data_IF_886160220406
#
_entry.id   IF_886160220406
#
_cell.length_a   1.000
_cell.length_b   1.000
_cell.length_c   1.000
_cell.angle_alpha   90.00
_cell.angle_beta   90.00
_cell.angle_gamma   90.00
#
_symmetry.space_group_name_H-M   'P 1'
#
loop_
_entity.id
_entity.type
_entity.pdbx_description
1 polymer ?
#
# COMPACT_ATOMS: atom_id res chain seq x y z
N UNK A 1 6.37 -1.33 -7.14
CA UNK A 1 5.93 -0.98 -6.13
C UNK A 1 6.06 0.93 -6.05
N UNK A 2 4.99 1.55 -5.30
CA UNK A 2 5.15 2.72 -4.78
C UNK A 2 4.88 3.17 -4.06
N UNK A 3 5.60 4.14 -3.30
CA UNK A 3 5.84 4.25 -1.80
C UNK A 3 6.33 5.63 -1.38
N UNK A 4 5.93 6.29 -0.23
CA UNK A 4 6.98 7.42 -0.41
C UNK A 4 6.85 7.70 1.38
N UNK A 5 8.10 8.49 1.60
CA UNK A 5 8.12 8.63 3.30
C UNK A 5 9.03 9.87 3.20
N UNK A 6 9.44 10.85 4.52
CA UNK A 6 10.44 11.91 5.02
C UNK A 6 11.64 11.91 4.05
N UNK A 7 11.71 12.92 2.93
CA UNK A 7 12.78 12.28 2.87
C UNK A 7 14.00 12.38 3.41
N UNK A 8 14.37 12.77 4.85
CA UNK A 8 15.21 12.29 5.78
C UNK A 8 15.57 10.61 6.07
N UNK A 9 14.40 10.05 6.07
CA UNK A 9 14.01 8.91 5.69
C UNK A 9 14.07 7.94 4.69
N UNK A 10 14.32 8.54 3.70
CA UNK A 10 14.65 7.79 1.98
C UNK A 10 15.67 6.66 1.92
N UNK A 11 16.89 7.35 2.57
CA UNK A 11 17.85 6.12 2.34
C UNK A 11 17.43 5.04 3.02
N UNK A 12 17.30 4.96 4.43
CA UNK A 12 16.72 4.11 5.28
C UNK A 12 15.68 3.11 4.76
N UNK A 13 14.73 3.65 4.23
CA UNK A 13 13.73 2.77 3.00
C UNK A 13 14.27 1.66 1.92
N UNK A 14 15.22 2.47 1.55
CA UNK A 14 15.57 2.24 -0.09
C UNK A 14 16.86 1.07 0.47
N UNK A 15 17.63 1.35 1.82
CA UNK A 15 18.55 0.04 2.03
C UNK A 15 17.97 -1.01 2.49
N UNK A 16 17.14 -1.14 3.38
CA UNK A 16 16.11 -1.97 3.52
C UNK A 16 15.25 -2.73 2.84
N UNK A 17 15.12 -2.22 1.79
CA UNK A 17 14.19 -2.30 0.18
C UNK A 17 15.19 -3.29 -0.23
N UNK A 18 16.55 -3.07 -0.49
CA UNK A 18 17.70 -3.98 -1.10
C UNK A 18 17.90 -5.19 -0.89
N UNK A 19 17.98 -4.95 0.98
CA UNK A 19 18.67 -6.12 1.81
C UNK A 19 17.48 -7.11 1.28
N UNK A 20 15.66 -6.58 1.60
CA UNK A 20 14.69 -7.53 1.50
C UNK A 20 14.56 -8.24 0.26
N UNK A 21 14.91 -7.54 -1.19
CA UNK A 21 14.50 -8.21 -2.33
C UNK A 21 15.97 -9.42 -2.65
N UNK A 22 16.92 -9.00 -1.69
CA UNK A 22 18.13 -9.76 -2.15
C UNK A 22 18.09 -10.98 -1.17
N UNK A 23 17.45 -11.21 0.12
CA UNK A 23 16.81 -12.12 1.04
C UNK A 23 15.94 -13.06 0.15
N UNK A 24 15.07 -12.12 -0.65
CA UNK A 24 14.00 -13.29 -1.96
C UNK A 24 14.61 -13.52 -2.74
N UNK A 25 15.61 -13.18 -3.29
CA UNK A 25 16.16 -13.58 -4.38
C UNK A 25 15.95 -13.21 -5.75
N UNK A 26 15.06 -11.67 -5.82
CA UNK A 26 14.61 -10.77 -6.32
C UNK A 26 15.30 -9.72 -6.88
N UNK A 27 15.73 -9.39 -8.27
CA UNK A 27 16.33 -9.01 -8.74
C UNK A 27 15.52 -7.35 -9.00
N UNK A 28 15.64 -6.20 -8.41
CA UNK A 28 14.77 -5.04 -8.63
C UNK A 28 15.11 -3.82 -8.85
N UNK A 29 15.33 -2.85 -10.05
CA UNK A 29 15.27 -1.58 -10.10
C UNK A 29 14.71 -0.45 -9.45
N UNK A 30 15.13 0.13 -8.65
CA UNK A 30 15.37 0.77 -7.62
C UNK A 30 15.30 2.30 -8.57
N UNK A 31 14.07 3.25 -8.58
CA UNK A 31 13.97 4.85 -9.21
C UNK A 31 13.16 5.65 -8.06
N UNK A 32 13.37 6.76 -8.12
CA UNK A 32 12.58 7.78 -7.41
C UNK A 32 13.15 9.07 -7.65
N UNK A 33 11.50 9.73 -7.04
CA UNK A 33 11.12 11.16 -7.33
C UNK A 33 11.68 11.47 -5.41
N UNK A 34 13.38 11.24 -5.71
CA UNK A 34 14.31 11.29 -4.67
C UNK A 34 13.87 12.91 -4.14
N UNK A 35 13.42 14.11 -4.64
CA UNK A 35 13.19 15.27 -4.01
C UNK A 35 11.79 15.02 -2.35
N UNK A 36 11.52 14.26 -3.58
CA UNK A 36 9.76 14.20 -3.01
C UNK A 36 10.10 13.15 -2.01
N UNK A 37 10.89 12.22 -1.76
CA UNK A 37 10.81 11.21 -0.30
C UNK A 37 9.97 10.11 -1.43
N UNK A 38 9.72 9.95 -2.38
CA UNK A 38 9.22 8.91 -2.90
C UNK A 38 10.37 7.67 -4.08
N UNK A 39 10.05 6.73 -3.95
CA UNK A 39 10.57 5.44 -4.98
C UNK A 39 9.97 4.35 -5.45
N UNK A 40 10.02 3.52 -6.39
CA UNK A 40 9.78 2.68 -7.00
C UNK A 40 10.84 1.64 -7.23
N UNK A 41 10.38 0.21 -7.32
CA UNK A 41 10.53 -0.92 -7.48
C UNK A 41 9.83 -1.92 -8.25
N UNK A 42 11.14 -1.93 -9.20
CA UNK A 42 10.16 -3.00 -10.44
C UNK A 42 10.57 -4.54 -10.52
N UNK A 43 9.73 -5.35 -10.12
CA UNK A 43 10.49 -6.79 -9.69
C UNK A 43 9.85 -7.25 -11.19
N UNK A 44 10.55 -8.16 -12.22
CA UNK A 44 9.86 -8.95 -13.50
C UNK A 44 9.82 -10.28 -12.07
N UNK A 45 8.77 -11.42 -12.87
CA UNK A 45 8.53 -12.40 -12.26
C UNK A 45 8.24 -13.35 -13.68
N UNK A 46 8.59 -14.93 -13.42
CA UNK A 46 8.67 -15.27 -14.47
C UNK A 46 7.56 -16.55 -13.96
N UNK A 47 7.32 -17.21 -12.34
CA UNK A 47 5.99 -17.87 -11.93
C UNK A 47 5.44 -17.96 -10.87
N UNK A 48 4.24 -18.03 -10.26
CA UNK A 48 3.85 -17.82 -9.29
C UNK A 48 4.40 -17.81 -7.78
N UNK A 49 5.67 -18.56 -8.01
CA UNK A 49 6.28 -18.89 -6.16
C UNK A 49 7.28 -17.25 -6.52
N UNK A 50 8.16 -16.90 -7.81
CA UNK A 50 8.67 -15.57 -7.50
C UNK A 50 7.00 -14.29 -7.26
N UNK A 51 6.45 -14.33 -8.23
CA UNK A 51 5.10 -13.58 -7.56
C UNK A 51 4.99 -13.46 -6.23
N UNK A 52 4.63 -14.32 -5.40
CA UNK A 52 4.07 -14.94 -4.49
C UNK A 52 5.57 -13.96 -3.44
N UNK A 53 6.62 -14.07 -3.67
CA UNK A 53 8.18 -13.45 -3.00
C UNK A 53 7.97 -12.28 -3.34
N UNK A 54 7.84 -11.61 -4.78
CA UNK A 54 7.38 -10.23 -4.84
C UNK A 54 6.17 -9.62 -3.69
N UNK A 55 5.22 -10.55 -4.02
CA UNK A 55 4.32 -9.64 -3.08
C UNK A 55 4.63 -9.49 -1.62
N UNK A 56 5.27 -10.46 -1.01
CA UNK A 56 5.41 -10.78 0.44
C UNK A 56 6.62 -9.65 0.88
N UNK A 57 7.48 -9.60 0.10
CA UNK A 57 8.36 -8.55 -0.32
C UNK A 57 8.06 -7.24 -0.23
N UNK A 58 7.23 -6.53 -1.03
CA UNK A 58 6.30 -5.30 -1.22
C UNK A 58 5.58 -5.17 -0.10
N UNK A 59 5.15 -6.30 0.83
CA UNK A 59 4.29 -5.68 1.80
C UNK A 59 4.99 -5.28 2.93
N UNK A 60 6.12 -5.95 2.84
CA UNK A 60 7.27 -5.73 4.02
C UNK A 60 7.55 -4.17 4.03
N UNK A 61 7.94 -3.85 2.73
CA UNK A 61 8.13 -2.59 2.40
C UNK A 61 7.32 -1.14 2.57
N UNK A 62 6.29 -1.75 2.23
CA UNK A 62 5.02 -0.70 2.46
C UNK A 62 5.02 -0.79 4.13
N UNK A 63 5.07 -1.94 4.72
CA UNK A 63 5.00 -1.66 6.32
C UNK A 63 5.70 -1.26 6.82
N UNK A 64 7.08 -0.75 6.64
CA UNK A 64 8.15 -0.33 6.82
C UNK A 64 8.23 1.31 6.24
N UNK A 65 7.34 1.87 5.59
CA UNK A 65 7.06 2.72 4.87
C UNK A 65 6.33 3.80 5.70
N UNK A 66 4.77 2.87 6.04
CA UNK A 66 4.35 3.36 7.35
C UNK A 66 4.72 3.56 8.45
N UNK A 67 5.30 2.59 9.21
CA UNK A 67 6.42 3.33 10.09
C UNK A 67 7.15 4.15 10.10
N UNK A 68 7.60 4.42 9.25
CA UNK A 68 8.75 5.47 8.83
C UNK A 68 8.18 7.31 8.28
N UNK A 69 6.83 6.69 8.83
CA UNK A 69 5.28 8.14 9.02
C UNK A 69 5.46 8.66 7.39
N UNK A 70 5.77 7.48 7.09
CA UNK A 70 5.22 7.41 5.22
C UNK A 70 3.97 6.90 4.66
N UNK A 71 3.66 6.78 3.44
CA UNK A 71 2.68 6.23 2.84
C UNK A 71 2.99 5.14 2.08
N UNK A 72 1.66 4.09 1.88
CA UNK A 72 1.64 2.93 0.74
C UNK A 72 1.15 3.46 -0.57
N UNK A 73 1.29 4.77 -0.88
CA UNK A 73 1.13 4.86 -2.13
C UNK A 73 1.61 6.52 -2.78
N UNK A 74 2.79 6.59 -2.96
CA UNK A 74 3.37 7.73 -3.69
C UNK A 74 2.47 8.49 -4.48
N UNK A 75 1.94 7.90 -5.42
CA UNK A 75 1.31 8.46 -6.37
C UNK A 75 0.49 7.53 -7.06
N UNK A 76 0.43 6.36 -7.16
CA UNK A 76 -0.71 4.94 -8.03
C UNK A 76 -2.08 4.96 -7.13
N UNK A 77 -2.24 6.01 -6.21
CA UNK A 77 -3.50 5.36 -5.69
C UNK A 77 -3.54 3.84 -5.12
N UNK A 78 -4.74 3.85 -4.34
CA UNK A 78 -5.10 2.55 -3.55
C UNK A 78 -5.78 1.68 -3.91
N UNK A 79 -6.89 1.23 -5.06
CA UNK A 79 -7.20 0.66 -5.75
C UNK A 79 -8.12 -0.46 -4.50
N UNK A 80 -7.88 -1.71 -5.90
CA UNK A 80 -7.90 -3.16 -4.90
C UNK A 80 -6.84 -3.24 -4.19
N UNK A 81 -5.58 -3.23 -4.22
CA UNK A 81 -4.29 -4.18 -4.09
C UNK A 81 -3.54 -3.28 -2.61
N UNK A 82 -3.75 -1.83 -2.48
CA UNK A 82 -3.18 -1.27 -1.44
C UNK A 82 -4.30 -1.22 -0.08
N UNK A 83 -5.25 -1.38 0.07
CA UNK A 83 -6.85 -0.97 0.39
C UNK A 83 -6.42 -1.61 1.95
N UNK A 84 -6.17 -2.51 2.29
CA UNK A 84 -5.64 -3.15 3.34
C UNK A 84 -4.09 -2.52 4.19
N UNK A 85 -3.85 -1.66 3.52
CA UNK A 85 -3.00 -0.46 4.04
C UNK A 85 -3.33 0.74 5.11
N UNK A 86 -4.63 1.01 4.23
CA UNK A 86 -5.21 2.61 4.71
C UNK A 86 -5.31 2.14 6.14
N UNK A 87 -6.34 1.43 6.93
CA UNK A 87 -5.97 1.67 8.52
C UNK A 87 -4.80 1.86 9.57
N UNK A 88 -3.89 1.11 8.72
CA UNK A 88 -2.36 1.28 9.68
C UNK A 88 -1.86 3.12 9.34
N UNK A 89 -2.16 3.22 8.12
CA UNK A 89 -1.93 4.73 7.22
C UNK A 89 -2.62 5.27 8.28
N UNK A 90 -3.51 5.82 7.78
CA UNK A 90 -4.61 6.64 8.25
C UNK A 90 -5.55 6.83 9.86
N UNK A 91 -5.37 5.66 10.19
CA UNK A 91 -6.09 5.44 11.11
C UNK A 91 -7.44 4.72 11.10
N UNK A 92 -8.12 3.94 11.66
CA UNK A 92 -9.59 3.32 11.46
C UNK A 92 -10.63 4.85 11.26
N UNK A 93 -10.63 5.68 12.32
CA UNK A 93 -11.54 6.72 11.80
C UNK A 93 -11.55 7.68 10.96
N UNK A 94 -10.43 7.74 10.20
CA UNK A 94 -9.92 8.76 9.12
C UNK A 94 -11.09 7.66 7.70
N UNK A 95 -10.59 6.40 7.31
CA UNK A 95 -11.16 5.04 6.69
C UNK A 95 -12.75 5.40 6.87
N UNK A 96 -13.46 5.30 8.13
CA UNK A 96 -14.71 5.44 8.26
C UNK A 96 -15.23 6.80 7.88
N UNK A 97 -14.58 7.73 7.63
CA UNK A 97 -15.01 8.98 7.57
C UNK A 97 -15.04 9.03 5.72
N UNK A 98 -13.89 8.40 5.32
CA UNK A 98 -14.38 8.11 3.86
C UNK A 98 -15.19 7.07 2.96
N UNK A 99 -15.56 6.24 3.71
CA UNK A 99 -16.71 5.13 3.97
C UNK A 99 -18.18 6.09 4.01
N UNK A 100 -18.03 7.09 4.62
CA UNK A 100 -19.56 7.87 5.37
C UNK A 100 -19.50 8.97 3.66
N UNK A 101 -18.28 9.55 3.43
CA UNK A 101 -18.59 10.42 2.46
C UNK A 101 -18.98 9.59 1.13
N UNK A 102 -18.18 8.60 0.88
CA UNK A 102 -18.86 7.48 -0.49
C UNK A 102 -20.05 7.08 -0.54
N UNK A 103 -20.53 6.39 0.62
CA UNK A 103 -22.34 6.95 1.04
C UNK A 103 -23.03 7.57 0.70
N UNK A 104 -22.52 8.64 1.05
CA UNK A 104 -23.41 10.14 0.57
C UNK A 104 -23.63 9.99 -0.87
N UNK A 105 -22.76 10.07 -1.53
CA UNK A 105 -22.85 9.93 -3.18
C UNK A 105 -23.02 9.03 -3.75
N UNK A 106 -22.81 7.60 -3.18
CA UNK A 106 -22.79 6.60 -3.78
C UNK A 106 -23.71 5.31 -2.84
N UNK A 107 -25.32 5.68 -2.70
CA UNK A 107 -25.95 4.87 -2.05
C UNK A 107 -26.39 3.60 -2.28
N UNK A 108 -25.88 3.37 -3.26
CA UNK A 108 -26.67 2.12 -3.83
C UNK A 108 -25.01 1.32 -4.06
N UNK A 109 -24.17 2.04 -3.84
CA UNK A 109 -22.55 1.08 -4.06
C UNK A 109 -22.05 0.70 -5.61
N UNK A 110 -22.36 1.24 -6.28
CA UNK A 110 -22.18 1.26 -7.88
C UNK A 110 -21.17 2.06 -8.44
N UNK A 111 -20.53 2.97 -7.67
CA UNK A 111 -19.06 3.69 -8.18
C UNK A 111 -17.67 2.78 -7.54
N UNK A 112 -17.69 1.88 -8.69
CA UNK A 112 -16.38 1.04 -8.41
C UNK A 112 -16.18 0.19 -6.94
N UNK A 113 -16.99 -0.51 -6.93
CA UNK A 113 -16.99 -1.13 -5.30
C UNK A 113 -15.80 -2.49 -5.80
N UNK A 114 -15.47 -2.27 -4.07
CA UNK A 114 -14.55 -2.95 -3.25
C UNK A 114 -13.36 -2.12 -3.64
N UNK A 115 -13.11 -0.67 -3.69
CA UNK A 115 -11.97 -0.60 -4.13
C UNK A 115 -11.88 0.52 -3.23
N UNK A 116 -10.80 1.45 -2.81
CA UNK A 116 -10.27 2.58 -2.24
C UNK A 116 -9.92 1.68 -0.69
N UNK A 117 -10.96 1.49 0.20
CA UNK A 117 -10.88 0.94 1.66
C UNK A 117 -11.01 -0.50 1.78
N UNK A 118 -10.60 -0.79 3.14
CA UNK A 118 -11.18 -2.29 3.55
C UNK A 118 -12.58 -2.66 3.48
N UNK A 119 -12.74 -3.72 3.21
CA UNK A 119 -13.96 -4.06 2.98
C UNK A 119 -14.62 -4.05 4.28
N UNK A 120 -15.88 -3.90 4.79
CA UNK A 120 -16.45 -4.30 6.13
C UNK A 120 -17.05 -5.18 6.14
N UNK A 121 -16.72 -6.12 6.91
CA UNK A 121 -17.00 -7.69 7.01
C UNK A 121 -18.40 -7.91 7.31
N UNK A 122 -19.60 -8.00 6.37
CA UNK A 122 -20.89 -8.50 6.41
C UNK A 122 -21.48 -8.99 7.52
N UNK A 123 -21.28 -9.45 8.78
CA UNK A 123 -21.15 -9.59 10.01
C UNK A 123 -21.94 -8.58 11.03
N UNK A 124 -21.38 -7.87 10.71
CA UNK A 124 -22.49 -6.39 12.15
C UNK A 124 -23.30 -5.95 11.12
N UNK A 125 -23.55 -5.45 10.16
CA UNK A 125 -24.64 -5.26 9.25
C UNK A 125 -25.91 -5.98 9.47
N UNK A 126 -25.51 -7.14 9.90
CA UNK A 126 -27.41 -8.08 10.34
C UNK A 126 -27.82 -7.72 11.59
N UNK A 127 -27.19 -6.89 12.38
CA UNK A 127 -28.04 -6.79 13.80
C UNK A 127 -28.37 -5.66 14.14
N UNK A 128 -29.19 -5.14 13.14
CA UNK A 128 -30.39 -4.28 13.31
C UNK A 128 -31.71 -4.85 12.75
#
# INVERSE_FOLDING_TARGET
>A
MDVCVPVSRLPELVYMAKEEFQKAGLTAPILGHVGDGNFHAFVMHANEDEYARVKTTADRIVEKAIELEGTCTGEHGVGIRKKKYLERELGTGTVEMMRKIKDLFDPLGLFNPGKLYPDVDDTESKKV
#
